data_IF_192198725058
#
_entry.id   IF_192198725058
#
_cell.length_a   1.000
_cell.length_b   1.000
_cell.length_c   1.000
_cell.angle_alpha   90.00
_cell.angle_beta   90.00
_cell.angle_gamma   90.00
#
_symmetry.space_group_name_H-M   'P 1'
#
loop_
_entity.id
_entity.type
_entity.pdbx_description
1 polymer ?
#
# COMPACT_ATOMS: atom_id res chain seq x y z
N UNK A 1 -54.21 -11.34 5.84
CA UNK A 1 -53.33 -11.27 5.14
C UNK A 1 -52.89 -11.88 3.90
N UNK A 2 -52.64 -11.72 2.56
CA UNK A 2 -52.80 -12.61 1.60
C UNK A 2 -51.39 -13.40 1.55
N UNK A 3 -51.42 -14.17 1.12
CA UNK A 3 -50.03 -15.28 1.22
C UNK A 3 -49.21 -14.25 0.31
N UNK A 4 -49.50 -13.56 -0.66
CA UNK A 4 -48.23 -13.13 -1.60
C UNK A 4 -48.06 -12.50 -1.03
N UNK A 5 -48.74 -10.86 -0.59
CA UNK A 5 -47.73 -10.33 0.68
C UNK A 5 -46.96 -11.26 1.70
N UNK A 6 -47.28 -11.71 2.59
CA UNK A 6 -46.05 -12.93 3.08
C UNK A 6 -44.48 -13.13 2.31
N UNK A 7 -45.08 -13.83 1.30
CA UNK A 7 -44.02 -14.09 0.17
C UNK A 7 -43.22 -13.41 -0.02
N UNK A 8 -44.25 -11.65 -0.33
CA UNK A 8 -42.96 -10.61 -0.75
C UNK A 8 -42.57 -9.85 0.55
N UNK A 9 -42.82 -9.72 1.59
CA UNK A 9 -42.26 -9.60 2.60
C UNK A 9 -40.89 -10.60 3.12
N UNK A 10 -41.08 -11.52 2.73
CA UNK A 10 -40.22 -12.41 3.33
C UNK A 10 -38.81 -12.18 1.69
N UNK A 11 -39.14 -11.85 0.65
CA UNK A 11 -38.15 -11.67 -0.12
C UNK A 11 -37.62 -10.52 -0.08
N UNK A 12 -38.21 -9.44 -0.11
CA UNK A 12 -37.62 -8.15 0.87
C UNK A 12 -36.53 -8.12 2.07
N UNK A 13 -36.99 -9.06 2.85
CA UNK A 13 -36.05 -9.19 3.73
C UNK A 13 -35.21 -9.84 3.85
N UNK A 14 -34.77 -10.87 3.02
CA UNK A 14 -34.10 -11.70 1.88
C UNK A 14 -33.03 -11.30 1.53
N UNK A 15 -33.68 -9.99 0.43
CA UNK A 15 -32.84 -9.37 -0.32
C UNK A 15 -32.15 -8.50 0.63
N UNK A 16 -32.35 -7.81 2.10
CA UNK A 16 -32.33 -7.11 3.18
C UNK A 16 -30.73 -7.42 3.22
N UNK A 17 -31.02 -8.61 3.94
CA UNK A 17 -30.02 -9.33 4.61
C UNK A 17 -28.59 -10.03 3.57
N UNK A 18 -28.96 -10.26 2.12
CA UNK A 18 -27.61 -10.09 1.55
C UNK A 18 -26.80 -9.17 0.81
N UNK A 19 -27.40 -7.90 0.46
CA UNK A 19 -27.00 -6.68 0.51
C UNK A 19 -26.28 -6.42 2.03
N UNK A 20 -26.48 -6.78 3.05
CA UNK A 20 -25.78 -5.85 4.10
C UNK A 20 -25.14 -6.99 5.05
N UNK A 21 -25.04 -8.41 4.43
CA UNK A 21 -23.38 -9.69 4.38
C UNK A 21 -22.90 -9.54 2.88
N UNK A 22 -23.26 -8.50 1.57
CA UNK A 22 -22.01 -8.07 0.75
C UNK A 22 -21.94 -6.87 1.03
N UNK A 23 -22.55 -6.17 2.16
CA UNK A 23 -21.58 -4.85 2.24
C UNK A 23 -20.51 -5.21 3.53
N UNK A 24 -20.96 -5.88 4.34
CA UNK A 24 -20.16 -6.06 5.42
C UNK A 24 -18.98 -7.02 5.02
N UNK A 25 -18.94 -7.88 3.86
CA UNK A 25 -17.59 -8.56 3.59
C UNK A 25 -17.51 -7.86 2.15
N UNK A 26 -17.24 -6.43 1.72
CA UNK A 26 -16.63 -6.21 0.54
C UNK A 26 -14.96 -6.03 1.04
N UNK A 27 -14.87 -5.72 2.13
CA UNK A 27 -13.29 -5.44 1.99
C UNK A 27 -12.58 -6.89 1.78
N UNK A 28 -12.75 -7.61 2.52
CA UNK A 28 -12.15 -8.95 2.26
C UNK A 28 -11.95 -9.41 0.60
N UNK A 29 -13.41 -9.33 -0.21
CA UNK A 29 -13.47 -9.18 -0.99
C UNK A 29 -12.58 -8.58 -2.36
N UNK A 30 -12.26 -7.02 -1.71
CA UNK A 30 -11.08 -6.46 -3.09
C UNK A 30 -9.62 -6.83 -2.12
N UNK A 31 -9.26 -7.25 -1.14
CA UNK A 31 -8.27 -7.89 -0.30
C UNK A 31 -7.85 -9.30 -1.29
N UNK A 32 -9.00 -9.84 -1.61
CA UNK A 32 -8.58 -11.00 -2.45
C UNK A 32 -8.44 -10.89 -3.58
N UNK A 33 -8.93 -9.75 -4.37
CA UNK A 33 -8.96 -9.00 -5.37
C UNK A 33 -7.56 -8.54 -5.74
N UNK A 34 -7.21 -7.47 -4.84
CA UNK A 34 -5.75 -7.35 -4.77
C UNK A 34 -4.90 -8.11 -4.75
N UNK A 35 -4.39 -9.44 -4.17
CA UNK A 35 -4.15 -10.38 -3.89
C UNK A 35 -3.78 -11.34 -5.26
N UNK A 36 -4.96 -11.25 -5.62
CA UNK A 36 -5.09 -12.05 -7.25
C UNK A 36 -4.13 -11.22 -8.49
N UNK A 37 -4.68 -9.79 -8.21
CA UNK A 37 -4.11 -8.78 -9.23
C UNK A 37 -2.47 -8.77 -9.04
N UNK A 38 -1.58 -9.00 -7.77
CA UNK A 38 -0.33 -8.95 -7.36
C UNK A 38 0.04 -10.06 -8.15
N UNK A 39 -0.64 -11.55 -7.76
CA UNK A 39 -0.14 -12.99 -8.17
C UNK A 39 -0.36 -12.75 -9.84
N UNK A 40 -1.00 -12.24 -10.63
CA UNK A 40 -1.13 -12.49 -11.74
C UNK A 40 -0.39 -10.91 -12.74
N UNK A 41 0.42 -10.00 -11.99
CA UNK A 41 0.90 -8.89 -12.44
C UNK A 41 -0.03 -8.09 -13.29
N UNK A 42 -1.65 -7.66 -12.77
CA UNK A 42 -2.57 -6.85 -13.50
C UNK A 42 -1.98 -5.45 -12.47
N UNK A 43 -1.39 -5.07 -13.31
CA UNK A 43 -0.62 -3.50 -12.87
C UNK A 43 -2.44 -2.82 -12.98
N UNK A 44 -3.28 -2.62 -14.14
CA UNK A 44 -4.90 -2.10 -14.17
C UNK A 44 -5.46 -2.59 -12.94
N UNK A 45 -5.47 -3.76 -12.48
CA UNK A 45 -6.61 -4.12 -11.65
C UNK A 45 -6.00 -3.49 -10.11
N UNK A 46 -4.52 -3.65 -10.43
CA UNK A 46 -3.89 -3.19 -8.78
C UNK A 46 -4.56 -1.66 -8.60
N UNK A 47 -4.53 -0.49 -9.80
CA UNK A 47 -4.58 1.02 -10.32
C UNK A 47 -6.18 1.20 -9.99
N UNK A 48 -6.83 -0.01 -10.12
CA UNK A 48 -7.96 0.54 -9.26
C UNK A 48 -8.74 0.39 -8.12
N UNK A 49 -7.83 -0.25 -7.20
CA UNK A 49 -7.73 -0.61 -5.98
C UNK A 49 -6.70 0.19 -4.94
N UNK A 50 -6.05 0.40 -5.69
CA UNK A 50 -4.96 1.77 -4.86
C UNK A 50 -5.02 2.74 -5.16
N UNK A 51 -5.12 3.73 -4.22
CA UNK A 51 -4.73 5.39 -4.39
C UNK A 51 -3.57 5.77 -4.33
N UNK A 52 -2.78 5.70 -5.39
CA UNK A 52 -1.71 6.25 -5.82
C UNK A 52 -1.34 7.12 -5.29
N UNK A 53 -2.25 8.95 -5.86
CA UNK A 53 -2.08 10.22 -4.97
C UNK A 53 -1.87 9.87 -3.47
N UNK A 54 -3.00 9.43 -2.85
CA UNK A 54 -3.19 9.66 -1.55
C UNK A 54 -1.88 8.70 -0.82
N UNK A 55 -1.75 7.65 -1.22
CA UNK A 55 -0.41 6.57 -0.73
C UNK A 55 1.00 7.42 -1.16
N UNK A 56 0.94 8.53 -2.08
CA UNK A 56 1.98 9.49 -2.14
C UNK A 56 1.98 10.09 -0.87
N UNK A 57 1.35 11.19 -0.83
CA UNK A 57 1.30 11.76 0.47
C UNK A 57 1.79 11.25 1.36
N UNK A 58 0.71 10.04 2.09
CA UNK A 58 0.97 9.92 3.50
C UNK A 58 2.41 8.87 2.97
N UNK A 59 2.90 8.47 2.44
CA UNK A 59 4.14 7.91 2.40
C UNK A 59 5.30 9.26 2.29
N UNK A 60 5.00 10.04 1.59
CA UNK A 60 5.99 11.53 1.41
C UNK A 60 5.89 11.81 3.12
N UNK A 61 5.07 12.04 4.01
CA UNK A 61 5.00 12.43 5.13
C UNK A 61 5.94 11.66 6.06
N UNK A 62 5.32 10.55 5.72
CA UNK A 62 6.28 9.20 6.93
C UNK A 62 7.98 9.00 6.46
N UNK A 63 8.50 9.39 5.15
CA UNK A 63 9.86 9.11 4.85
C UNK A 63 10.37 10.39 5.11
N UNK A 64 9.48 12.27 5.41
CA UNK A 64 9.97 13.16 5.54
C UNK A 64 10.37 12.91 7.21
N UNK A 65 9.22 12.83 7.95
CA UNK A 65 9.34 12.54 9.37
C UNK A 65 10.45 11.67 10.04
N UNK A 66 10.49 10.47 9.60
CA UNK A 66 11.99 9.41 9.44
C UNK A 66 13.43 10.53 9.14
N UNK A 67 13.45 10.92 8.11
CA UNK A 67 14.55 11.76 7.74
C UNK A 67 15.34 13.08 8.96
N UNK A 68 13.98 13.42 8.75
CA UNK A 68 13.93 15.08 10.02
C UNK A 68 14.59 13.93 11.37
N UNK A 69 13.84 12.88 12.07
CA UNK A 69 14.15 12.46 13.42
C UNK A 69 15.64 11.76 13.31
N UNK A 70 16.51 11.03 12.04
CA UNK A 70 17.18 10.87 12.39
C UNK A 70 18.99 11.86 11.57
N UNK A 71 17.82 12.42 10.96
CA UNK A 71 19.20 13.38 10.73
C UNK A 71 19.31 14.37 12.12
N UNK A 72 18.16 14.73 12.75
CA UNK A 72 18.63 15.46 14.54
C UNK A 72 19.52 14.74 15.29
N UNK A 73 19.42 13.37 15.19
CA UNK A 73 20.60 12.64 15.85
C UNK A 73 21.91 12.47 15.24
N UNK A 74 22.01 12.64 14.09
CA UNK A 74 23.03 12.22 13.27
C UNK A 74 24.25 13.28 13.07
N UNK A 75 23.34 14.33 12.91
CA UNK A 75 24.05 15.75 12.62
C UNK A 75 24.34 17.06 14.02
N UNK A 76 24.27 16.79 14.69
CA UNK A 76 24.45 17.46 15.68
C UNK A 76 25.95 17.86 15.42
N UNK A 77 26.20 19.35 15.68
CA UNK A 77 27.59 19.51 15.49
C UNK A 77 28.03 19.62 14.43
N UNK A 78 27.71 19.43 13.17
CA UNK A 78 27.94 19.45 12.00
C UNK A 78 27.38 20.62 10.74
N UNK A 79 28.11 21.72 10.16
CA UNK A 79 27.73 22.98 9.78
C UNK A 79 27.41 22.52 8.60
N UNK A 80 27.44 21.58 7.88
CA UNK A 80 26.81 21.40 6.74
C UNK A 80 25.36 20.36 6.78
N UNK A 81 25.38 20.04 8.11
CA UNK A 81 23.69 19.28 8.24
C UNK A 81 22.49 19.86 7.31
N UNK A 82 22.53 20.96 7.73
CA UNK A 82 21.24 22.56 7.49
C UNK A 82 21.22 22.00 5.46
N UNK A 83 22.92 21.91 4.80
CA UNK A 83 22.64 21.91 3.16
C UNK A 83 22.14 20.23 2.96
N UNK A 84 23.01 19.14 3.48
CA UNK A 84 22.22 17.84 3.85
C UNK A 84 20.98 17.77 4.01
N UNK A 85 20.38 18.05 4.57
CA UNK A 85 18.84 18.33 5.25
C UNK A 85 18.03 18.35 4.02
N UNK A 86 18.14 19.53 3.37
CA UNK A 86 17.86 20.50 2.20
C UNK A 86 17.82 20.23 1.27
N UNK A 87 19.09 18.94 0.80
CA UNK A 87 19.03 18.38 -0.57
C UNK A 87 18.39 16.58 -0.05
N UNK A 88 18.21 16.08 0.94
CA UNK A 88 17.43 15.14 1.45
C UNK A 88 15.84 15.57 1.21
N UNK A 89 15.87 16.36 1.79
CA UNK A 89 14.18 16.61 1.53
C UNK A 89 13.81 16.79 -0.41
N UNK A 90 14.46 17.52 -1.09
CA UNK A 90 13.91 17.87 -2.33
C UNK A 90 14.50 16.65 -3.38
N UNK A 91 15.17 16.03 -2.80
CA UNK A 91 14.71 14.10 -3.17
C UNK A 91 13.79 13.36 -2.91
N UNK A 92 13.10 13.29 -1.29
CA UNK A 92 12.27 12.91 -1.20
C UNK A 92 10.77 12.59 -2.23
N UNK A 93 10.12 13.92 -2.42
CA UNK A 93 9.16 13.48 -3.31
C UNK A 93 9.34 13.48 -4.49
N UNK A 94 10.69 13.54 -5.70
CA UNK A 94 10.59 12.76 -6.84
C UNK A 94 11.03 11.20 -6.91
N UNK A 95 11.71 10.60 -5.82
CA UNK A 95 11.85 9.38 -5.55
C UNK A 95 10.16 8.99 -5.48
N UNK A 96 9.59 9.39 -4.19
CA UNK A 96 8.41 8.36 -3.82
C UNK A 96 7.59 8.99 -5.20
N UNK A 97 7.37 9.59 -5.59
CA UNK A 97 6.49 9.95 -6.87
C UNK A 97 7.11 8.63 -7.99
N UNK A 98 8.22 8.04 -8.18
CA UNK A 98 8.58 7.22 -8.85
C UNK A 98 7.98 5.88 -8.63
N UNK A 99 8.74 5.82 -7.56
CA UNK A 99 8.22 4.39 -6.79
C UNK A 99 7.00 4.01 -6.55
N UNK A 100 5.70 4.90 -5.79
CA UNK A 100 4.93 4.76 -5.54
C UNK A 100 3.54 5.29 -6.86
N UNK A 101 4.05 4.50 -7.94
CA UNK A 101 3.37 4.80 -9.19
C UNK A 101 2.86 3.46 -10.02
N UNK A 102 2.08 3.55 -10.62
CA UNK A 102 1.46 2.18 -11.46
C UNK A 102 2.96 1.94 -12.27
N UNK A 103 3.64 2.47 -12.87
CA UNK A 103 5.25 2.18 -13.47
C UNK A 103 6.10 1.41 -12.36
N UNK A 104 6.19 2.03 -11.25
CA UNK A 104 7.35 1.70 -10.28
C UNK A 104 6.65 0.26 -9.92
N UNK A 105 5.05 0.22 -9.78
CA UNK A 105 4.85 -0.89 -9.41
C UNK A 105 5.20 -2.27 -10.35
N UNK A 106 4.77 -1.81 -11.65
CA UNK A 106 5.39 -2.84 -12.60
C UNK A 106 6.70 -3.32 -12.94
N UNK A 107 7.43 -1.98 -12.60
CA UNK A 107 9.12 -2.38 -12.51
C UNK A 107 8.89 -3.59 -11.39
N UNK A 108 8.28 -3.28 -10.12
CA UNK A 108 8.75 -3.92 -9.09
C UNK A 108 8.39 -5.65 -9.21
N UNK A 109 7.10 -5.53 -9.75
CA UNK A 109 6.32 -7.40 -9.89
C UNK A 109 7.28 -7.75 -11.06
N UNK A 110 8.13 -6.87 -12.19
CA UNK A 110 8.78 -7.46 -13.23
C UNK A 110 9.70 -8.03 -12.66
N UNK A 111 11.03 -7.52 -11.84
CA UNK A 111 11.91 -7.64 -11.63
C UNK A 111 12.38 -8.07 -10.11
N UNK A 112 10.98 -8.07 -9.60
CA UNK A 112 11.54 -8.27 -7.64
C UNK A 112 12.10 -7.81 -6.80
N UNK A 113 13.23 -6.57 -7.70
CA UNK A 113 13.74 -5.41 -7.09
C UNK A 113 13.35 -3.94 -7.26
N UNK A 114 13.14 -3.44 -5.77
CA UNK A 114 13.03 -1.64 -6.49
C UNK A 114 14.35 -0.97 -6.77
N UNK A 115 14.21 -1.08 -8.25
CA UNK A 115 15.64 -0.39 -8.85
C UNK A 115 15.24 1.29 -8.75
N UNK A 116 15.74 1.78 -7.58
CA UNK A 116 15.70 3.16 -8.05
C UNK A 116 17.31 3.92 -8.03
N UNK A 117 17.55 4.13 -9.28
CA UNK A 117 18.80 4.61 -9.19
C UNK A 117 18.73 6.06 -9.46
N UNK A 118 19.77 7.30 -8.59
CA UNK A 118 19.35 8.56 -8.18
C UNK A 118 19.66 9.17 -9.81
N UNK A 119 20.50 9.05 -10.69
CA UNK A 119 20.22 9.33 -12.12
C UNK A 119 18.73 9.28 -12.63
N UNK A 120 17.97 8.30 -12.33
CA UNK A 120 16.78 8.50 -12.90
C UNK A 120 15.72 9.55 -12.81
N UNK A 121 15.75 9.85 -11.43
CA UNK A 121 15.24 10.93 -11.13
C UNK A 121 15.61 12.47 -12.14
N UNK A 122 16.55 12.37 -12.54
CA UNK A 122 16.52 13.55 -12.98
C UNK A 122 17.15 13.75 -14.59
N UNK A 123 16.26 12.48 -15.31
CA UNK A 123 16.38 12.64 -16.57
C UNK A 123 14.74 12.44 -17.05
N UNK A 124 14.37 13.20 -17.64
CA UNK A 124 12.71 13.09 -18.38
C UNK A 124 12.54 12.17 -19.50
N UNK A 125 13.32 11.83 -19.64
CA UNK A 125 13.57 11.02 -21.21
C UNK A 125 13.87 9.14 -20.69
N UNK A 126 12.97 8.55 -19.78
CA UNK A 126 13.14 7.20 -19.54
C UNK A 126 13.13 6.06 -20.27
N UNK A 127 13.59 6.09 -21.30
CA UNK A 127 13.46 4.72 -22.01
C UNK A 127 13.64 3.65 -21.20
N UNK A 128 13.08 2.81 -20.88
CA UNK A 128 12.85 1.51 -19.35
C UNK A 128 13.83 0.21 -20.47
N UNK A 129 14.94 -0.35 -20.35
CA UNK A 129 15.87 -0.97 -21.13
C UNK A 129 15.54 -1.99 -20.40
N UNK A 130 14.60 -2.81 -20.54
CA UNK A 130 13.94 -4.65 -19.73
C UNK A 130 14.96 -5.21 -19.96
N UNK A 131 16.18 -5.34 -18.53
CA UNK A 131 17.17 -6.39 -18.32
C UNK A 131 15.93 -7.63 -18.10
N UNK A 132 16.25 -8.78 -18.92
CA UNK A 132 15.66 -9.90 -18.53
C UNK A 132 16.38 -10.91 -17.25
N UNK A 133 15.49 -10.34 -15.79
CA UNK A 133 15.80 -10.91 -14.57
C UNK A 133 14.75 -11.98 -14.70
N UNK A 134 15.53 -13.38 -14.55
CA UNK A 134 14.82 -14.70 -13.78
C UNK A 134 14.03 -14.54 -12.93
N UNK A 135 12.84 -15.21 -13.42
CA UNK A 135 11.38 -14.68 -12.25
C UNK A 135 11.27 -15.67 -11.57
N UNK A 136 11.28 -15.08 -10.27
CA UNK A 136 11.58 -16.12 -8.84
C UNK A 136 9.65 -15.52 -8.46
N UNK A 137 8.70 -16.32 -8.49
CA UNK A 137 7.83 -16.63 -8.24
C UNK A 137 7.94 -16.08 -6.89
N UNK A 138 6.81 -14.56 -6.92
CA UNK A 138 6.44 -14.29 -5.44
C UNK A 138 5.82 -15.22 -4.70
N UNK A 139 6.42 -15.67 -3.54
CA UNK A 139 6.13 -16.94 -2.82
C UNK A 139 5.64 -15.80 -1.23
N UNK A 140 4.61 -15.82 -0.97
CA UNK A 140 4.47 -15.38 0.45
C UNK A 140 5.52 -16.20 1.62
N UNK A 141 6.03 -15.45 2.11
CA UNK A 141 6.69 -16.35 3.14
C UNK A 141 6.12 -16.81 4.17
N UNK A 142 6.42 -18.30 4.56
CA UNK A 142 5.33 -19.20 5.13
C UNK A 142 5.00 -18.27 6.67
N UNK A 143 6.19 -17.69 7.33
CA UNK A 143 6.00 -17.44 8.38
C UNK A 143 5.10 -15.44 8.19
N UNK A 144 4.66 -15.30 7.31
CA UNK A 144 3.71 -13.88 7.59
C UNK A 144 2.86 -13.98 7.85
N UNK A 145 2.07 -13.47 8.87
CA UNK A 145 0.46 -13.05 9.39
C UNK A 145 -0.21 -12.17 8.94
N UNK A 146 -1.28 -12.06 8.30
CA UNK A 146 -1.61 -11.07 7.92
C UNK A 146 -2.91 -11.24 8.64
N UNK A 147 -3.43 -9.84 9.55
CA UNK A 147 -4.96 -9.63 10.51
C UNK A 147 -5.74 -8.92 9.59
N UNK A 148 -6.60 -8.66 10.06
CA UNK A 148 -7.84 -7.86 8.89
C UNK A 148 -9.22 -7.59 9.93
N UNK A 149 -9.26 -6.08 9.96
CA UNK A 149 -10.46 -6.15 10.84
C UNK A 149 -10.95 -4.45 10.70
N UNK A 150 -12.24 -4.05 10.23
CA UNK A 150 -12.56 -3.02 10.33
C UNK A 150 -11.74 -2.14 11.51
N UNK A 151 -11.66 -0.41 11.21
CA UNK A 151 -11.35 0.15 12.34
C UNK A 151 -12.25 0.90 12.84
N UNK A 152 -13.35 1.53 11.09
CA UNK A 152 -14.43 2.22 11.73
C UNK A 152 -15.79 1.54 10.54
N UNK A 153 -16.74 2.20 10.14
CA UNK A 153 -18.06 1.45 8.85
C UNK A 153 -17.20 1.87 7.56
N UNK A 154 -16.23 2.83 7.26
CA UNK A 154 -15.64 3.24 6.30
C UNK A 154 -14.17 3.07 6.43
N UNK A 155 -13.79 2.27 6.61
CA UNK A 155 -12.19 2.34 7.49
C UNK A 155 -11.86 0.58 7.43
N UNK A 156 -10.71 -0.06 6.95
CA UNK A 156 -10.29 -1.38 7.35
C UNK A 156 -8.83 -1.38 7.31
N UNK A 157 -8.39 -2.18 8.14
CA UNK A 157 -7.23 -2.55 8.34
C UNK A 157 -6.23 -3.66 8.35
N UNK A 158 -5.00 -3.82 7.64
CA UNK A 158 -5.07 -5.09 7.23
C UNK A 158 -3.25 -4.56 7.80
N UNK A 159 -3.08 -5.63 8.81
CA UNK A 159 -1.95 -5.80 9.52
C UNK A 159 -1.03 -6.72 8.89
N UNK A 160 0.09 -6.45 8.24
CA UNK A 160 1.37 -7.62 7.81
C UNK A 160 2.32 -7.98 9.03
N UNK A 161 2.49 -8.69 9.67
CA UNK A 161 3.27 -9.07 10.64
C UNK A 161 4.31 -10.12 10.39
N UNK A 162 5.54 -10.38 10.56
CA UNK A 162 6.53 -11.78 10.07
C UNK A 162 7.48 -11.68 11.31
N UNK A 163 7.43 -12.46 12.63
CA UNK A 163 8.01 -12.55 13.77
C UNK A 163 9.37 -12.51 13.42
N UNK A 164 9.82 -13.68 12.27
CA UNK A 164 10.98 -13.20 12.38
C UNK A 164 12.29 -12.31 11.45
N UNK A 165 11.45 -11.38 11.00
CA UNK A 165 11.91 -9.95 9.56
C UNK A 165 11.64 -8.59 10.51
N UNK A 166 10.50 -8.71 11.11
CA UNK A 166 9.32 -7.51 11.48
C UNK A 166 9.47 -7.42 13.19
N UNK A 167 9.42 -6.48 14.01
CA UNK A 167 9.47 -6.74 15.36
C UNK A 167 7.74 -6.42 15.10
N UNK A 168 7.52 -5.13 14.55
CA UNK A 168 5.89 -4.14 14.15
C UNK A 168 5.13 -4.55 13.24
N UNK A 169 4.45 -4.69 13.39
CA UNK A 169 3.46 -4.91 11.82
C UNK A 169 3.60 -3.37 10.48
N UNK A 170 3.68 -3.81 9.70
CA UNK A 170 3.32 -2.88 8.74
C UNK A 170 1.66 -3.34 8.71
N UNK A 171 1.10 -1.43 8.57
CA UNK A 171 -0.13 -1.45 8.49
C UNK A 171 -0.71 -1.15 6.63
N UNK A 172 -2.04 -1.71 5.96
CA UNK A 172 -2.12 -1.03 5.30
C UNK A 172 -3.57 -0.78 5.52
N UNK A 173 -4.07 0.48 5.16
CA UNK A 173 -5.76 1.41 5.07
C UNK A 173 -5.93 1.28 4.08
N UNK A 174 -7.54 0.89 4.63
CA UNK A 174 -8.45 0.87 3.02
C UNK A 174 -9.79 2.01 3.29
N UNK A 175 -9.48 2.67 2.58
CA UNK A 175 -11.00 3.34 2.70
C UNK A 175 -12.04 2.78 1.60
N UNK A 176 -13.22 3.15 2.05
CA UNK A 176 -14.61 3.07 1.21
C UNK A 176 -15.13 3.81 0.50
N UNK A 177 -14.75 3.89 -0.77
CA UNK A 177 -15.33 4.54 -2.18
C UNK A 177 -16.86 4.03 -2.77
N UNK A 178 -18.26 4.84 -2.00
CA UNK A 178 -18.91 4.38 -2.40
C UNK A 178 -20.02 3.32 -1.82
N UNK A 179 -20.48 2.37 -2.17
CA UNK A 179 -21.47 1.37 -1.65
C UNK A 179 -20.93 0.20 -0.55
N UNK A 180 -19.31 -0.85 -1.65
CA UNK A 180 -18.93 -1.30 -1.47
C UNK A 180 -17.40 -1.73 -2.06
N UNK A 181 -17.26 -0.45 -2.84
CA UNK A 181 -15.74 -0.48 -3.51
C UNK A 181 -14.95 -0.31 -2.29
N UNK A 182 -13.39 -0.36 -2.20
CA UNK A 182 -12.48 -0.08 -1.77
C UNK A 182 -10.96 0.20 -2.21
N UNK A 183 -10.67 1.47 -1.81
CA UNK A 183 -9.03 1.69 -1.92
C UNK A 183 -7.95 1.61 -0.54
N UNK A 184 -6.99 1.03 -1.21
CA UNK A 184 -5.85 1.42 -0.65
C UNK A 184 -5.40 2.68 -0.66
N UNK A 185 -5.52 3.55 1.00
CA UNK A 185 -5.32 4.93 0.96
C UNK A 185 -4.20 4.99 1.65
N UNK A 186 -3.89 4.14 2.41
CA UNK A 186 -2.50 4.73 3.48
C UNK A 186 -1.78 3.46 3.59
N UNK A 187 -0.41 3.66 4.18
CA UNK A 187 0.82 2.76 5.03
C UNK A 187 1.48 3.21 6.10
N UNK A 188 1.25 2.53 7.47
CA UNK A 188 2.07 2.75 8.47
C UNK A 188 3.11 1.82 8.34
N UNK A 189 4.40 2.36 8.11
CA UNK A 189 5.74 1.09 8.07
C UNK A 189 6.23 1.72 9.77
N UNK A 190 6.49 0.54 10.30
CA UNK A 190 6.78 0.80 12.11
C UNK A 190 8.21 1.48 11.41
N UNK A 191 9.21 2.74 12.73
CA UNK A 191 10.46 3.21 12.80
C UNK A 191 11.19 2.49 12.79
N UNK A 192 11.35 0.96 13.65
CA UNK A 192 12.24 -0.30 13.46
C UNK A 192 12.71 -0.80 12.14
N UNK A 193 11.71 -0.65 11.22
CA UNK A 193 12.33 -1.30 10.12
C UNK A 193 13.10 -0.67 8.96
N UNK A 194 13.23 0.77 9.43
CA UNK A 194 14.59 1.80 9.25
C UNK A 194 15.49 1.72 9.97
N UNK A 195 15.46 1.26 11.28
CA UNK A 195 16.94 1.28 12.55
C UNK A 195 17.13 0.01 12.54
N UNK A 196 16.76 -1.39 11.57
CA UNK A 196 17.72 -2.14 11.38
C UNK A 196 18.75 -2.71 10.57
N UNK A 197 19.02 -1.95 10.19
CA UNK A 197 20.35 -2.02 9.12
C UNK A 197 21.69 -1.77 9.59
N UNK A 198 21.92 -2.60 10.75
CA UNK A 198 23.29 -3.00 11.29
C UNK A 198 23.34 -3.51 12.62
#
# INVERSE_FOLDING_TARGET
MSRKKQLLGLAAAGTGVLLGAYYAASPWLTVNKLKQAFEKKDTRQIEKIVDFPELREDFKEVAKATVMTNAAKELEGNPFAALGMMIANALIDPLIDSVISPAGLQALLSTGEMSVQPSDVLNENNSWSSKESTTEEFKPSPDLSVKMNYTDLNEFKIELSNKKVIAEPISLFMEREGFADWKVTGIDIPQSIFNSTY
#
